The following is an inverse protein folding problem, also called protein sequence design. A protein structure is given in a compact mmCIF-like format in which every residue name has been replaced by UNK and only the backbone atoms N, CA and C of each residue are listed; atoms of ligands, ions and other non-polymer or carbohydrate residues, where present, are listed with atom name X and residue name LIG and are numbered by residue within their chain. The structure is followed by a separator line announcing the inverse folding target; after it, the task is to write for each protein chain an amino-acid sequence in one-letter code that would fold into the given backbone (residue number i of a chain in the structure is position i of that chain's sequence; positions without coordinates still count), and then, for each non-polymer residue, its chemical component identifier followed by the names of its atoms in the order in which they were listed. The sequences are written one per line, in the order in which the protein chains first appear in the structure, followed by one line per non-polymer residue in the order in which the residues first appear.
data_IF_709681002210
#
_entry.id   IF_709681002210
#
_cell.length_a   1.000
_cell.length_b   1.000
_cell.length_c   1.000
_cell.angle_alpha   90.00
_cell.angle_beta   90.00
_cell.angle_gamma   90.00
#
_symmetry.space_group_name_H-M   'P 1'
#
loop_
_entity.id
_entity.type
_entity.pdbx_description
1 polymer ?
#
# COMPACT_ATOMS: atom_id res chain seq x y z
N UNK A 1 -8.29 -5.63 -12.08
CA UNK A 1 -7.87 -5.92 -10.68
C UNK A 1 -6.60 -5.92 -10.94
N UNK A 2 -5.43 -5.06 -10.93
CA UNK A 2 -4.24 -5.58 -10.89
C UNK A 2 -3.35 -5.14 -10.05
N UNK A 3 -3.31 -4.88 -8.73
CA UNK A 3 -2.24 -4.10 -7.76
C UNK A 3 -2.50 -5.09 -6.26
N UNK A 4 -3.47 -5.35 -6.17
CA UNK A 4 -3.88 -6.28 -5.16
C UNK A 4 -3.67 -7.89 -5.45
N UNK A 5 -4.17 -8.01 -6.53
CA UNK A 5 -3.85 -9.31 -7.07
C UNK A 5 -2.90 -9.62 -7.83
N UNK A 6 -1.87 -8.90 -8.42
CA UNK A 6 -0.32 -9.34 -8.75
C UNK A 6 0.77 -9.13 -7.86
N UNK A 7 0.87 -8.71 -6.23
CA UNK A 7 1.89 -8.43 -5.61
C UNK A 7 1.00 -9.08 -3.93
N UNK A 8 2.02 -9.63 -3.66
CA UNK A 8 1.49 -10.05 -2.10
C UNK A 8 1.82 -9.55 -1.01
N UNK A 9 2.32 -8.38 -1.13
CA UNK A 9 2.72 -7.16 -0.35
C UNK A 9 1.02 -6.46 0.13
N UNK A 10 0.22 -6.18 -0.95
CA UNK A 10 -0.63 -5.64 -0.97
C UNK A 10 -1.92 -6.21 -1.15
N UNK A 11 -1.65 -7.67 -1.29
CA UNK A 11 -2.98 -8.57 -0.70
C UNK A 11 -2.92 -8.58 0.54
N UNK A 12 -1.52 -8.45 1.33
CA UNK A 12 -1.93 -8.44 2.89
C UNK A 12 -2.34 -7.53 3.88
N UNK A 13 -1.85 -6.02 2.77
CA UNK A 13 -2.16 -4.51 3.36
C UNK A 13 -4.01 -4.46 2.96
N UNK A 14 -4.16 -4.79 1.68
CA UNK A 14 -5.89 -5.02 2.13
C UNK A 14 -6.38 -5.79 2.50
N UNK A 15 -6.31 -6.92 2.78
CA UNK A 15 -6.72 -8.28 3.81
C UNK A 15 -6.55 -7.61 4.97
N UNK A 16 -5.97 -7.20 5.80
CA UNK A 16 -5.59 -6.12 6.85
C UNK A 16 -6.40 -5.20 7.17
N UNK A 17 -6.39 -4.13 6.48
CA UNK A 17 -7.17 -3.19 6.09
C UNK A 17 -8.99 -3.81 5.96
N UNK A 18 -9.22 -4.54 5.50
CA UNK A 18 -10.79 -5.42 5.45
C UNK A 18 -11.07 -5.76 6.56
N UNK A 19 -10.40 -7.10 7.21
CA UNK A 19 -10.70 -8.05 8.30
C UNK A 19 -10.11 -7.18 9.58
N UNK A 20 -9.18 -6.51 10.08
CA UNK A 20 -8.66 -5.82 10.61
C UNK A 20 -9.37 -4.56 10.95
N UNK A 21 -8.97 -3.20 10.40
CA UNK A 21 -9.35 -2.01 10.17
C UNK A 21 -10.74 -1.69 9.47
N UNK A 22 -11.62 -3.23 9.75
CA UNK A 22 -13.16 -3.23 8.99
C UNK A 22 -13.33 -2.05 7.80
N UNK A 23 -12.59 -1.93 7.12
CA UNK A 23 -12.49 -0.99 5.84
C UNK A 23 -13.40 -1.28 4.67
N UNK A 24 -14.60 -1.05 3.82
CA UNK A 24 -15.03 -1.23 2.81
C UNK A 24 -14.02 -1.88 2.20
N UNK A 25 -14.36 -2.33 0.99
CA UNK A 25 -13.51 -2.78 -0.33
C UNK A 25 -12.69 -2.05 -0.58
N UNK A 26 -13.38 -1.21 -1.66
CA UNK A 26 -13.38 0.50 -2.51
C UNK A 26 -12.32 0.60 -1.32
N UNK A 27 -12.68 1.43 -0.28
CA UNK A 27 -11.58 2.15 0.63
C UNK A 27 -10.62 2.13 0.78
N UNK A 28 -10.35 0.54 0.97
CA UNK A 28 -8.96 -0.21 1.11
C UNK A 28 -8.20 -0.11 -0.13
N UNK A 29 -8.66 -0.08 -1.19
CA UNK A 29 -8.18 -0.11 -2.68
C UNK A 29 -7.65 1.58 -2.69
N UNK A 30 -8.44 2.66 -2.44
CA UNK A 30 -8.14 3.88 -2.76
C UNK A 30 -6.57 4.16 -2.14
N UNK A 31 -7.31 3.61 -0.50
CA UNK A 31 -5.84 3.94 0.66
C UNK A 31 -4.68 3.49 -0.26
N UNK A 32 -4.34 2.15 -0.43
CA UNK A 32 -3.65 1.32 -0.90
C UNK A 32 -3.03 2.37 -2.56
N UNK A 33 -4.49 2.78 -3.21
CA UNK A 33 -3.03 3.30 -4.28
C UNK A 33 -2.85 4.83 -3.77
N UNK A 34 -3.38 5.87 -2.67
CA UNK A 34 -2.52 7.20 -2.38
C UNK A 34 -1.13 6.51 -1.31
N UNK A 35 -0.98 5.13 -0.89
CA UNK A 35 -0.13 4.63 -0.37
C UNK A 35 1.08 4.26 -1.61
N UNK A 36 0.74 3.88 -2.53
CA UNK A 36 2.01 3.41 -3.65
C UNK A 36 2.05 5.10 -4.01
N UNK A 37 1.05 6.33 -4.41
CA UNK A 37 1.61 7.51 -5.02
C UNK A 37 2.34 8.20 -3.99
N UNK A 38 2.07 8.19 -3.04
CA UNK A 38 3.26 8.47 -1.96
C UNK A 38 4.64 8.02 -1.90
N UNK A 39 4.78 6.61 -1.80
CA UNK A 39 5.93 5.76 -2.00
C UNK A 39 6.73 6.06 -3.24
N UNK A 40 6.00 6.33 -4.37
CA UNK A 40 6.42 6.81 -5.66
C UNK A 40 7.35 8.03 -5.56
N UNK A 41 6.40 9.00 -5.16
CA UNK A 41 6.72 10.19 -4.73
C UNK A 41 8.02 10.60 -3.79
N UNK A 42 8.41 9.88 -2.70
CA UNK A 42 9.48 9.56 -1.58
C UNK A 42 10.44 9.45 -2.89
N UNK A 43 10.73 7.93 -3.13
CA UNK A 43 11.61 7.23 -3.85
C UNK A 43 12.16 8.67 -4.70
N UNK A 44 11.33 9.19 -5.88
CA UNK A 44 11.90 10.06 -6.91
C UNK A 44 12.62 11.56 -6.10
N UNK A 45 12.04 11.90 -5.38
CA UNK A 45 12.41 12.68 -4.63
C UNK A 45 13.72 12.68 -3.75
N UNK A 46 13.96 11.42 -3.22
CA UNK A 46 15.25 10.80 -2.17
C UNK A 46 16.08 10.32 -3.16
N UNK A 47 15.92 10.45 -4.24
CA UNK A 47 17.09 8.80 -5.06
C UNK A 47 16.96 7.99 -3.88
N UNK A 48 15.95 7.32 -3.87
CA UNK A 48 16.00 6.31 -2.83
C UNK A 48 15.55 4.91 -3.60
N UNK A 49 16.58 3.58 -3.65
CA UNK A 49 15.82 2.36 -4.14
C UNK A 49 14.59 1.60 -3.31
N UNK A 50 13.84 1.39 -4.29
CA UNK A 50 12.06 0.51 -3.45
C UNK A 50 12.67 -0.08 -2.13
N UNK A 51 12.07 0.35 -0.85
CA UNK A 51 12.45 -0.60 -0.03
C UNK A 51 11.27 -0.87 0.53
N UNK A 52 10.90 -2.09 0.56
CA UNK A 52 9.31 -2.70 1.15
C UNK A 52 9.40 -2.33 2.62
N UNK A 53 10.34 -1.92 3.48
CA UNK A 53 9.88 -1.81 4.99
C UNK A 53 9.12 -0.59 5.36
N UNK A 54 9.48 0.28 4.33
CA UNK A 54 8.50 1.51 4.09
C UNK A 54 7.23 1.43 4.16
N UNK A 55 6.58 0.53 2.91
CA UNK A 55 5.00 -0.16 3.14
C UNK A 55 4.60 -0.45 3.82
N UNK A 56 5.33 -1.18 4.84
CA UNK A 56 4.95 -1.19 6.30
C UNK A 56 4.80 0.03 7.25
N UNK A 57 5.86 0.38 7.46
CA UNK A 57 6.21 1.78 7.92
C UNK A 57 4.89 2.71 8.52
N UNK A 58 4.63 2.76 7.21
CA UNK A 58 3.80 3.87 7.00
C UNK A 58 2.19 3.12 6.80
N UNK A 59 2.13 2.38 7.91
CA UNK A 59 0.29 1.90 8.22
C UNK A 59 0.19 2.43 9.38
N UNK A 60 1.32 2.65 10.10
CA UNK A 60 0.38 3.10 11.44
C UNK A 60 -0.72 5.01 11.33
#
# INVERSE_FOLDING_TARGET
MCMVMSNQEFKALHHYNVQVKKLKKMKSIMKLCGKLARLLVGMARSDEAYNPDKIFALAA
#
